data_IF_402684569976
#
_entry.id   IF_402684569976
#
_cell.length_a   1.000
_cell.length_b   1.000
_cell.length_c   1.000
_cell.angle_alpha   90.00
_cell.angle_beta   90.00
_cell.angle_gamma   90.00
#
_symmetry.space_group_name_H-M   'P 1'
#
loop_
_entity.id
_entity.type
_entity.pdbx_description
1 polymer ?
#
# COMPACT_ATOMS: atom_id res chain seq x y z
N UNK A 1 52.69 28.57 -26.50
CA UNK A 1 51.45 28.02 -26.14
C UNK A 1 51.05 26.33 -26.59
N UNK A 2 51.65 25.50 -26.02
CA UNK A 2 51.47 24.22 -26.13
C UNK A 2 51.67 23.44 -24.90
N UNK A 3 51.05 23.39 -23.78
CA UNK A 3 51.18 23.03 -22.75
C UNK A 3 49.49 23.29 -22.19
N UNK A 4 48.68 23.89 -22.74
CA UNK A 4 47.25 24.30 -22.27
C UNK A 4 46.35 22.93 -22.92
N UNK A 5 47.00 22.43 -23.59
CA UNK A 5 45.95 21.29 -24.29
C UNK A 5 45.92 19.84 -23.37
N UNK A 6 47.55 19.55 -23.24
CA UNK A 6 47.77 18.04 -22.31
C UNK A 6 46.95 18.24 -21.24
N UNK A 7 46.95 19.96 -20.56
CA UNK A 7 46.26 20.01 -19.13
C UNK A 7 44.96 19.91 -19.17
N UNK A 8 44.20 20.56 -20.52
CA UNK A 8 42.72 20.33 -20.62
C UNK A 8 42.60 19.08 -20.97
N UNK A 9 43.21 18.43 -21.79
CA UNK A 9 42.72 16.62 -22.09
C UNK A 9 42.37 16.08 -20.68
N UNK A 10 43.90 16.30 -19.51
CA UNK A 10 43.70 15.75 -18.35
C UNK A 10 42.64 16.26 -17.66
N UNK A 11 42.10 17.61 -17.81
CA UNK A 11 41.16 18.25 -17.01
C UNK A 11 39.86 17.50 -17.41
N UNK A 12 39.69 17.05 -18.90
CA UNK A 12 38.73 16.56 -19.03
C UNK A 12 38.44 15.22 -18.88
N UNK A 13 39.23 14.73 -18.90
CA UNK A 13 40.31 12.81 -18.20
C UNK A 13 39.57 12.76 -16.82
N UNK A 14 40.26 13.76 -16.06
CA UNK A 14 39.85 14.01 -14.28
C UNK A 14 38.56 14.33 -14.26
N UNK A 15 37.46 15.49 -15.15
CA UNK A 15 36.38 15.13 -15.01
C UNK A 15 35.58 13.34 -15.61
N UNK A 16 36.17 13.08 -16.65
CA UNK A 16 35.75 11.40 -16.54
C UNK A 16 35.59 10.23 -15.61
N UNK A 17 36.94 10.65 -15.29
CA UNK A 17 37.41 9.94 -13.61
C UNK A 17 36.54 10.33 -12.83
N UNK A 18 36.36 11.63 -12.21
CA UNK A 18 35.48 11.60 -11.47
C UNK A 18 33.90 11.83 -11.45
N UNK A 19 33.51 11.46 -13.04
CA UNK A 19 31.64 10.64 -13.18
C UNK A 19 31.86 9.03 -12.99
N UNK A 20 33.48 8.95 -13.73
CA UNK A 20 33.46 7.11 -13.90
C UNK A 20 33.89 6.77 -12.37
N UNK A 21 34.45 7.30 -11.35
CA UNK A 21 34.45 6.50 -9.79
C UNK A 21 33.69 7.14 -8.93
N UNK A 22 32.68 8.11 -9.01
CA UNK A 22 31.22 8.69 -8.07
C UNK A 22 29.94 7.34 -8.60
N UNK A 23 29.28 7.18 -9.68
CA UNK A 23 28.30 6.62 -9.70
C UNK A 23 28.43 4.94 -9.04
N UNK A 24 28.52 4.88 -7.85
CA UNK A 24 28.37 3.55 -6.87
C UNK A 24 27.44 3.49 -5.95
N UNK A 25 26.92 2.55 -5.45
CA UNK A 25 25.92 2.12 -4.35
C UNK A 25 24.09 2.06 -5.23
N UNK A 26 23.45 2.22 -4.23
CA UNK A 26 21.62 2.16 -4.47
C UNK A 26 21.27 3.32 -3.74
N UNK A 27 20.48 3.61 -4.67
CA UNK A 27 19.94 5.35 -4.92
C UNK A 27 18.22 4.84 -4.93
N UNK A 28 17.48 5.37 -4.22
CA UNK A 28 15.79 5.18 -4.12
C UNK A 28 15.41 6.27 -5.24
N UNK A 29 14.63 6.03 -5.82
CA UNK A 29 13.51 7.00 -6.35
C UNK A 29 12.30 8.05 -5.40
N UNK A 30 13.28 9.23 -4.85
CA UNK A 30 12.67 10.14 -4.45
C UNK A 30 11.15 10.60 -5.15
N UNK A 31 11.11 10.98 -5.85
CA UNK A 31 10.27 11.44 -6.80
C UNK A 31 10.49 11.36 -8.25
N UNK A 32 9.20 11.12 -9.02
CA UNK A 32 9.34 11.64 -10.69
C UNK A 32 8.20 13.38 -10.20
N UNK A 33 9.36 14.65 -11.46
CA UNK A 33 8.43 15.67 -11.67
C UNK A 33 8.11 15.74 -13.24
N UNK A 34 7.34 15.77 -13.46
CA UNK A 34 7.02 15.96 -14.99
C UNK A 34 6.02 17.08 -14.90
N UNK A 35 5.76 17.62 -16.43
CA UNK A 35 4.78 18.99 -16.68
C UNK A 35 3.63 17.92 -17.73
N UNK A 36 2.21 18.41 -17.13
CA UNK A 36 1.22 17.58 -18.01
C UNK A 36 0.18 18.76 -18.34
N UNK A 37 -0.57 18.42 -19.42
CA UNK A 37 -1.39 19.07 -19.87
C UNK A 37 -2.92 18.89 -19.25
N UNK A 38 -3.04 19.81 -18.40
CA UNK A 38 -4.98 19.50 -17.79
C UNK A 38 -5.73 20.29 -18.66
N UNK A 39 -6.32 19.92 -18.93
CA UNK A 39 -8.12 20.56 -19.81
C UNK A 39 -8.92 20.81 -18.81
N UNK A 40 -9.72 21.77 -19.24
CA UNK A 40 -10.64 22.33 -18.60
C UNK A 40 -12.12 21.14 -18.40
N UNK A 41 -12.74 20.83 -17.75
CA UNK A 41 -13.61 20.04 -18.15
C UNK A 41 -14.98 20.68 -18.12
N UNK A 42 -15.03 21.68 -18.17
CA UNK A 42 -16.08 22.75 -18.83
C UNK A 42 -16.31 22.68 -20.42
N UNK A 43 -14.55 22.59 -20.77
CA UNK A 43 -15.36 22.76 -22.68
C UNK A 43 -13.37 22.14 -23.19
N UNK A 44 -13.25 20.95 -23.81
CA UNK A 44 -12.15 20.69 -24.03
C UNK A 44 -11.47 21.42 -25.71
N UNK A 45 -12.09 22.85 -25.65
CA UNK A 45 -11.72 23.53 -26.16
C UNK A 45 -11.06 24.87 -25.55
N UNK A 46 -11.33 25.09 -24.38
CA UNK A 46 -11.05 25.88 -23.76
C UNK A 46 -9.22 25.52 -22.82
N UNK A 47 -8.60 26.35 -22.98
CA UNK A 47 -7.62 26.47 -22.48
C UNK A 47 -6.69 24.93 -21.86
N UNK A 48 -5.63 24.71 -22.70
CA UNK A 48 -4.61 23.47 -22.23
C UNK A 48 -3.68 24.64 -21.51
N UNK A 49 -3.78 24.11 -20.03
CA UNK A 49 -2.65 24.74 -18.93
C UNK A 49 -1.62 23.54 -18.85
N UNK A 50 -0.48 23.79 -18.58
CA UNK A 50 0.39 23.30 -18.04
C UNK A 50 1.02 23.33 -16.91
N UNK A 51 0.16 21.84 -16.25
CA UNK A 51 0.66 22.22 -14.38
C UNK A 51 1.98 21.39 -14.44
N UNK A 52 2.72 21.85 -13.45
CA UNK A 52 4.12 20.44 -12.58
C UNK A 52 2.86 19.33 -11.73
N UNK A 53 3.42 18.37 -12.06
CA UNK A 53 2.70 17.17 -11.41
C UNK A 53 4.44 16.85 -10.21
N UNK A 54 4.20 16.05 -9.77
CA UNK A 54 5.04 14.92 -8.66
C UNK A 54 4.49 13.58 -8.78
N UNK A 55 5.36 12.85 -8.87
CA UNK A 55 4.64 11.19 -8.65
C UNK A 55 5.69 10.76 -7.92
N UNK A 56 5.10 9.75 -6.57
CA UNK A 56 6.11 8.21 -5.98
C UNK A 56 5.73 7.68 -7.00
N UNK A 57 7.26 6.95 -7.43
CA UNK A 57 7.81 6.22 -8.10
C UNK A 57 8.38 5.41 -7.28
N UNK A 58 8.22 3.91 -6.99
CA UNK A 58 8.91 3.41 -6.24
C UNK A 58 9.87 1.65 -7.06
N UNK A 59 11.50 2.70 -6.34
CA UNK A 59 11.99 1.75 -7.62
C UNK A 59 13.75 2.22 -6.33
N UNK A 60 14.74 1.04 -6.98
CA UNK A 60 15.91 1.21 -6.50
C UNK A 60 16.79 0.89 -7.72
N UNK A 61 17.72 2.01 -7.91
CA UNK A 61 18.70 2.03 -8.85
C UNK A 61 19.95 1.73 -8.14
N UNK A 62 20.54 0.57 -8.70
CA UNK A 62 21.85 0.34 -8.22
C UNK A 62 23.12 1.05 -9.15
N UNK A 63 24.14 1.51 -9.16
CA UNK A 63 24.76 1.75 -10.00
C UNK A 63 26.71 1.44 -9.73
N UNK A 64 27.10 0.37 -10.51
CA UNK A 64 27.84 -0.73 -9.99
C UNK A 64 28.95 -0.13 -11.54
N UNK A 65 30.02 0.35 -11.43
CA UNK A 65 30.84 0.42 -12.83
C UNK A 65 30.13 1.01 -13.51
N UNK A 66 29.99 0.40 -14.72
CA UNK A 66 29.37 0.54 -16.00
C UNK A 66 27.80 -0.15 -16.21
N UNK A 67 27.09 -0.21 -15.11
CA UNK A 67 26.17 -1.01 -15.21
C UNK A 67 24.93 -0.38 -14.39
N UNK A 68 24.03 -0.16 -15.03
CA UNK A 68 22.61 -0.07 -14.08
C UNK A 68 21.61 -0.88 -13.78
N UNK A 69 21.03 -1.01 -12.36
CA UNK A 69 20.45 -2.08 -12.66
C UNK A 69 18.72 -1.48 -12.15
N UNK A 70 17.92 -1.42 -12.06
CA UNK A 70 16.48 -0.51 -11.95
C UNK A 70 15.66 -1.55 -11.42
N UNK A 71 15.10 -1.60 -10.35
CA UNK A 71 14.67 -2.25 -9.10
C UNK A 71 13.27 -1.39 -9.13
N UNK A 72 11.83 -1.78 -9.42
CA UNK A 72 10.78 -1.76 -9.40
C UNK A 72 9.35 -2.98 -8.48
N UNK A 73 10.10 -3.63 -8.27
CA UNK A 73 9.81 -4.49 -6.98
C UNK A 73 8.94 -5.45 -7.69
N UNK A 74 7.65 -4.88 -8.67
CA UNK A 74 7.00 -6.21 -9.44
C UNK A 74 7.65 -6.58 -10.41
N UNK A 75 8.55 -6.46 -11.01
CA UNK A 75 9.17 -7.19 -12.35
C UNK A 75 10.22 -7.46 -11.86
N UNK A 76 11.63 -8.45 -12.56
CA UNK A 76 12.66 -8.76 -12.36
C UNK A 76 13.38 -7.51 -12.42
N UNK A 77 14.97 -7.26 -12.09
CA UNK A 77 15.39 -6.02 -12.56
C UNK A 77 15.95 -6.19 -13.25
N UNK A 78 15.65 -4.98 -14.50
CA UNK A 78 16.21 -4.32 -15.49
C UNK A 78 17.97 -4.05 -15.37
N UNK A 79 18.61 -4.79 -15.93
CA UNK A 79 20.09 -4.46 -15.94
C UNK A 79 20.23 -4.29 -17.66
N UNK A 80 21.24 -2.56 -17.45
CA UNK A 80 21.55 -2.10 -18.93
C UNK A 80 23.15 -1.66 -18.97
N UNK A 81 23.75 -1.11 -19.55
CA UNK A 81 25.01 -0.84 -19.20
C UNK A 81 25.38 0.73 -19.87
N UNK A 82 25.60 2.01 -19.04
CA UNK A 82 25.96 3.14 -18.84
C UNK A 82 26.65 3.13 -20.28
N UNK A 83 26.56 3.86 -21.17
CA UNK A 83 27.12 4.50 -22.25
C UNK A 83 27.84 5.63 -22.16
N UNK A 84 28.93 6.30 -22.99
CA UNK A 84 29.54 7.38 -22.84
C UNK A 84 28.83 8.67 -22.48
N UNK A 85 28.85 9.39 -21.85
CA UNK A 85 27.85 10.81 -21.64
C UNK A 85 26.79 10.41 -20.03
N UNK A 86 26.66 9.06 -19.82
CA UNK A 86 25.83 9.03 -18.85
C UNK A 86 24.81 8.43 -19.10
N UNK A 87 24.62 7.46 -20.87
CA UNK A 87 23.41 7.80 -21.16
C UNK A 87 23.33 6.14 -21.36
N UNK A 88 21.99 5.87 -20.97
CA UNK A 88 21.91 4.11 -20.51
C UNK A 88 20.16 4.06 -21.50
N UNK A 89 19.70 2.98 -21.62
CA UNK A 89 17.90 2.51 -21.31
C UNK A 89 17.66 1.87 -20.54
N UNK A 90 16.01 2.84 -20.39
CA UNK A 90 15.24 2.13 -19.32
C UNK A 90 14.06 1.73 -20.24
N UNK A 91 13.80 0.62 -20.07
CA UNK A 91 12.53 0.15 -20.63
C UNK A 91 12.07 0.67 -21.89
N UNK A 92 13.04 0.82 -23.38
CA UNK A 92 13.36 0.94 -24.60
C UNK A 92 13.92 2.91 -24.36
N UNK A 93 13.49 3.12 -23.44
CA UNK A 93 13.97 4.77 -23.79
C UNK A 93 15.23 4.87 -23.41
N UNK A 94 15.73 6.12 -23.73
CA UNK A 94 16.95 6.66 -23.71
C UNK A 94 16.94 7.63 -22.23
N UNK A 95 18.00 7.64 -21.28
CA UNK A 95 17.84 7.93 -20.14
C UNK A 95 19.01 8.57 -19.66
N UNK A 96 19.64 9.98 -19.64
CA UNK A 96 20.85 11.04 -19.54
C UNK A 96 20.89 11.04 -17.73
N UNK A 97 22.08 11.04 -17.00
CA UNK A 97 22.33 11.16 -16.30
C UNK A 97 22.68 12.93 -16.40
N UNK A 98 21.80 13.39 -16.15
CA UNK A 98 21.73 15.05 -16.11
C UNK A 98 22.58 15.60 -15.03
N UNK A 99 22.81 15.52 -13.69
CA UNK A 99 23.37 15.65 -12.53
C UNK A 99 23.77 15.23 -11.33
N UNK A 100 24.67 14.69 -10.72
CA UNK A 100 24.99 14.04 -9.66
C UNK A 100 25.82 14.99 -8.52
N UNK A 101 25.32 14.62 -7.44
CA UNK A 101 25.99 15.24 -6.20
C UNK A 101 25.79 13.92 -5.10
N UNK A 102 26.37 14.70 -3.90
CA UNK A 102 26.49 13.43 -3.02
C UNK A 102 25.20 13.50 -2.56
N UNK A 103 24.36 13.98 -2.90
CA UNK A 103 22.45 13.71 -1.88
C UNK A 103 21.65 13.42 -2.88
N UNK A 104 22.08 13.55 -4.43
CA UNK A 104 20.87 13.22 -5.45
C UNK A 104 21.78 12.98 -6.96
N UNK A 105 20.89 12.44 -7.63
CA UNK A 105 21.08 12.15 -8.74
C UNK A 105 19.74 12.70 -9.84
N UNK A 106 20.14 13.50 -10.70
CA UNK A 106 19.02 13.70 -11.51
C UNK A 106 18.69 12.74 -12.88
N UNK A 107 18.16 12.64 -12.94
CA UNK A 107 17.84 11.37 -14.54
C UNK A 107 16.80 12.06 -15.82
N UNK A 108 17.20 12.46 -16.32
CA UNK A 108 16.30 12.83 -17.60
C UNK A 108 16.24 12.45 -18.80
N UNK A 109 14.66 11.78 -18.93
CA UNK A 109 14.58 11.42 -20.52
C UNK A 109 15.15 11.90 -21.60
N UNK A 110 15.87 11.65 -22.88
CA UNK A 110 16.39 12.61 -23.72
C UNK A 110 15.27 12.86 -24.34
N UNK A 111 14.38 12.22 -24.43
CA UNK A 111 13.23 12.76 -25.60
C UNK A 111 12.42 13.54 -25.34
N UNK A 112 12.20 13.34 -23.40
CA UNK A 112 11.51 14.50 -22.89
C UNK A 112 11.66 15.33 -21.55
N UNK A 113 12.44 16.14 -22.30
CA UNK A 113 12.88 17.52 -21.58
C UNK A 113 12.36 17.75 -20.02
N UNK A 114 10.92 17.70 -20.33
CA UNK A 114 9.97 18.40 -19.20
C UNK A 114 9.74 17.52 -18.06
N UNK A 115 10.25 16.05 -18.17
CA UNK A 115 10.18 15.45 -17.22
C UNK A 115 11.67 14.48 -16.60
N UNK A 116 11.65 14.11 -15.03
CA UNK A 116 12.98 14.19 -14.53
C UNK A 116 12.97 13.66 -13.11
N UNK A 117 13.55 12.46 -13.03
CA UNK A 117 13.65 11.74 -12.07
C UNK A 117 14.43 11.96 -10.83
N UNK A 118 14.10 12.05 -10.12
CA UNK A 118 15.08 12.55 -8.72
C UNK A 118 15.55 11.01 -7.84
N UNK A 119 16.65 10.71 -7.85
CA UNK A 119 17.26 9.82 -7.02
C UNK A 119 17.55 10.18 -5.35
N UNK A 120 17.95 9.45 -4.72
CA UNK A 120 18.35 10.05 -3.42
C UNK A 120 19.66 8.66 -3.05
N UNK A 121 20.63 9.25 -1.99
CA UNK A 121 21.24 7.82 -2.20
C UNK A 121 20.66 7.13 -1.14
N UNK A 122 20.60 5.67 -0.79
CA UNK A 122 19.48 5.07 -0.07
C UNK A 122 20.88 3.92 0.38
N UNK A 123 21.11 3.69 1.89
CA UNK A 123 21.49 2.25 2.21
C UNK A 123 20.75 1.96 3.28
N UNK A 124 20.84 0.68 3.65
CA UNK A 124 20.30 0.14 5.15
C UNK A 124 21.39 -0.17 6.03
N UNK A 125 21.30 -0.18 6.93
CA UNK A 125 22.12 -0.85 8.52
C UNK A 125 22.43 -2.55 8.05
N UNK A 126 23.34 -2.84 8.37
CA UNK A 126 23.18 -4.70 8.47
C UNK A 126 22.38 -5.21 9.03
N UNK A 127 21.33 -5.32 8.09
CA UNK A 127 19.81 -6.15 8.48
C UNK A 127 19.73 -7.22 7.93
N UNK A 128 19.40 -8.99 9.31
CA UNK A 128 19.66 -9.38 8.62
C UNK A 128 18.01 -10.35 8.69
N UNK A 129 17.17 -9.69 7.93
CA UNK A 129 15.79 -10.19 7.70
C UNK A 129 15.65 -11.10 6.39
N UNK A 130 15.00 -11.92 6.72
CA UNK A 130 14.12 -12.93 5.52
C UNK A 130 12.69 -13.12 5.41
N UNK A 131 12.47 -13.67 4.86
CA UNK A 131 10.51 -13.60 4.25
C UNK A 131 10.06 -14.42 5.57
N UNK A 132 11.06 -15.42 6.20
CA UNK A 132 10.59 -16.32 7.62
C UNK A 132 10.04 -15.61 8.51
N UNK A 133 11.02 -14.44 8.55
CA UNK A 133 11.09 -13.88 10.06
C UNK A 133 9.15 -12.87 9.81
N UNK A 134 8.09 -12.80 9.04
CA UNK A 134 7.31 -12.03 8.99
C UNK A 134 6.10 -13.65 8.75
N UNK A 135 6.39 -14.91 8.98
CA UNK A 135 5.87 -16.10 8.67
C UNK A 135 4.90 -16.26 9.99
N UNK A 136 3.82 -16.23 10.15
CA UNK A 136 2.69 -16.38 10.98
C UNK A 136 2.78 -14.59 12.20
N UNK A 137 2.95 -13.67 11.77
CA UNK A 137 3.01 -12.29 11.88
C UNK A 137 2.47 -11.58 11.92
N UNK A 138 1.74 -10.40 13.24
CA UNK A 138 0.99 -9.70 12.47
C UNK A 138 2.06 -8.41 12.87
N UNK A 139 2.43 -7.45 11.95
CA UNK A 139 3.43 -5.91 11.66
C UNK A 139 1.83 -4.76 11.89
N UNK A 140 2.25 -3.96 13.20
CA UNK A 140 2.11 -2.71 13.17
C UNK A 140 2.52 -1.58 12.77
N UNK A 141 2.20 -0.68 11.62
CA UNK A 141 2.65 0.71 11.35
C UNK A 141 2.38 1.59 12.49
N UNK A 142 3.82 2.01 12.77
CA UNK A 142 3.84 3.40 14.03
C UNK A 142 3.99 4.34 13.10
N UNK A 143 3.58 5.53 13.01
CA UNK A 143 3.74 6.79 12.56
C UNK A 143 3.12 7.83 13.33
N UNK A 144 3.12 9.24 12.93
CA UNK A 144 2.45 10.64 13.21
C UNK A 144 1.26 10.97 11.86
N UNK A 145 1.58 10.00 10.58
CA UNK A 145 0.23 10.07 10.07
C UNK A 145 -1.00 8.79 10.11
N UNK A 146 -2.21 9.58 10.57
CA UNK A 146 -2.97 8.12 11.15
C UNK A 146 -3.28 7.73 9.90
N UNK A 147 -3.09 8.19 8.41
CA UNK A 147 -3.25 6.97 7.14
C UNK A 147 -2.93 5.68 7.77
N UNK A 148 -1.08 6.14 8.01
CA UNK A 148 -0.35 5.18 8.03
C UNK A 148 -0.51 4.31 9.29
N UNK A 149 -0.64 5.21 10.51
CA UNK A 149 -1.13 4.18 11.76
C UNK A 149 -1.69 3.44 11.79
N UNK A 150 -2.74 3.90 11.06
CA UNK A 150 -4.43 2.58 10.56
C UNK A 150 -3.46 1.27 10.13
N UNK A 151 -2.53 1.44 9.85
CA UNK A 151 -2.15 0.06 8.67
C UNK A 151 -2.19 -1.20 9.82
N UNK A 152 -2.07 -2.55 9.73
CA UNK A 152 -1.55 -3.82 10.54
C UNK A 152 -1.54 -4.68 8.33
N UNK A 153 -0.64 -5.88 9.25
CA UNK A 153 -0.25 -6.85 8.54
C UNK A 153 -0.23 -8.03 8.62
N UNK A 154 -1.11 -8.78 8.51
CA UNK A 154 -1.08 -10.64 9.26
C UNK A 154 -0.65 -10.85 8.03
N UNK A 155 0.79 -11.75 8.41
CA UNK A 155 1.39 -12.65 7.77
C UNK A 155 1.14 -14.17 7.61
N UNK A 156 0.59 -14.42 6.87
CA UNK A 156 -0.24 -15.86 7.21
C UNK A 156 1.16 -16.87 7.19
N UNK A 157 2.17 -16.66 6.16
CA UNK A 157 2.76 -17.44 5.68
C UNK A 157 4.03 -16.63 4.89
N UNK A 158 5.03 -16.99 3.77
CA UNK A 158 6.00 -16.20 3.40
C UNK A 158 5.46 -15.80 1.69
N UNK A 159 4.28 -16.27 1.37
CA UNK A 159 3.20 -15.75 0.29
C UNK A 159 2.15 -15.29 0.58
N UNK A 160 1.77 -15.35 1.76
CA UNK A 160 0.14 -14.64 1.91
C UNK A 160 0.13 -13.35 3.02
N UNK A 161 -0.27 -12.55 2.90
CA UNK A 161 -0.49 -11.32 3.64
C UNK A 161 -1.54 -10.44 3.54
N UNK A 162 -2.43 -10.39 4.32
CA UNK A 162 -3.78 -9.63 4.94
C UNK A 162 -3.23 -8.49 5.30
N UNK A 163 -3.60 -7.42 4.49
CA UNK A 163 -3.35 -6.41 4.74
C UNK A 163 -5.09 -5.70 5.42
N UNK A 164 -5.12 -5.12 7.02
CA UNK A 164 -5.64 -4.05 7.37
C UNK A 164 -5.61 -2.80 7.73
N UNK A 165 -6.65 -2.58 7.40
CA UNK A 165 -6.82 -1.01 7.36
C UNK A 165 -7.93 -0.72 8.40
N UNK A 166 -7.80 0.36 9.67
CA UNK A 166 -8.23 0.58 10.54
C UNK A 166 -8.46 2.13 10.96
N UNK A 167 -9.18 2.96 9.86
CA UNK A 167 -9.24 4.33 9.71
C UNK A 167 -10.50 4.48 10.70
N UNK A 168 -10.55 6.37 11.07
CA UNK A 168 -11.74 6.56 11.69
C UNK A 168 -13.27 6.47 11.33
N UNK A 169 -12.98 6.57 9.98
CA UNK A 169 -13.81 6.97 9.46
C UNK A 169 -14.02 5.47 8.06
N UNK A 170 -13.40 4.73 8.09
CA UNK A 170 -13.80 3.24 8.03
C UNK A 170 -12.45 2.22 8.10
N UNK A 171 -12.61 1.01 7.45
CA UNK A 171 -11.79 -0.15 7.95
C UNK A 171 -12.43 -1.19 6.56
N UNK A 172 -11.34 -1.63 6.65
CA UNK A 172 -11.24 -3.00 5.76
C UNK A 172 -10.29 -4.37 5.84
N UNK A 173 -10.46 -5.54 5.86
CA UNK A 173 -9.44 -6.52 5.56
C UNK A 173 -9.55 -6.93 4.13
N UNK A 174 -7.82 -7.21 3.65
CA UNK A 174 -7.71 -7.84 2.19
C UNK A 174 -6.77 -8.35 2.06
N UNK A 175 -6.43 -9.39 1.21
CA UNK A 175 -5.85 -9.93 0.39
C UNK A 175 -4.55 -8.88 0.10
N UNK A 176 -3.51 -8.78 0.25
CA UNK A 176 -2.18 -7.97 -0.52
C UNK A 176 -1.15 -8.64 -1.08
N UNK A 177 -0.46 -8.59 -2.29
CA UNK A 177 0.63 -8.81 -2.31
C UNK A 177 1.60 -8.26 -1.63
N UNK A 178 3.18 -8.89 -1.43
CA UNK A 178 4.05 -8.42 -0.85
C UNK A 178 5.29 -9.19 -0.96
N UNK A 179 6.64 -8.49 -0.81
CA UNK A 179 7.75 -9.00 -1.15
C UNK A 179 8.88 -8.15 -0.48
N UNK A 180 9.44 -8.59 0.11
CA UNK A 180 10.38 -8.59 1.01
C UNK A 180 11.82 -8.71 -0.33
N UNK A 181 12.46 -7.33 -0.59
CA UNK A 181 13.70 -7.34 -1.31
C UNK A 181 14.92 -6.98 -0.70
N UNK A 182 16.15 -7.19 -1.14
CA UNK A 182 17.36 -7.62 -0.45
C UNK A 182 18.38 -7.21 -1.56
N UNK A 183 19.33 -6.77 -1.26
CA UNK A 183 20.77 -6.66 -1.69
C UNK A 183 22.02 -6.61 -0.57
N UNK A 184 22.94 -6.55 -1.02
CA UNK A 184 24.49 -6.40 0.00
C UNK A 184 24.45 -4.60 0.77
N UNK A 185 23.30 -4.23 0.26
CA UNK A 185 23.56 -2.22 0.16
C UNK A 185 22.23 -2.06 0.75
N UNK A 186 20.77 -2.79 0.64
CA UNK A 186 19.60 -2.37 0.82
C UNK A 186 18.97 -3.39 0.89
N UNK A 187 17.53 -3.19 2.50
CA UNK A 187 16.36 -3.58 2.37
C UNK A 187 15.18 -2.93 2.05
N UNK A 188 14.39 -3.39 1.31
CA UNK A 188 13.39 -2.93 0.74
C UNK A 188 11.54 -3.99 1.55
N UNK A 189 10.83 -3.84 1.93
CA UNK A 189 8.91 -4.11 2.28
C UNK A 189 8.65 -3.37 1.20
N UNK A 190 8.04 -4.24 -0.01
CA UNK A 190 6.90 -4.26 -0.70
C UNK A 190 5.05 -4.53 -0.63
N UNK A 191 4.72 -3.94 -0.19
CA UNK A 191 3.23 -3.74 -0.17
C UNK A 191 2.14 -3.65 -0.89
N UNK A 192 1.84 -4.32 -1.73
CA UNK A 192 0.62 -4.09 -2.64
C UNK A 192 -0.86 -4.03 -2.14
N UNK A 193 -1.80 -3.35 -1.60
CA UNK A 193 -3.40 -3.69 -1.26
C UNK A 193 -4.22 -3.30 -2.49
N UNK A 194 -4.89 -4.20 -2.57
CA UNK A 194 -6.14 -4.26 -3.43
C UNK A 194 -6.98 -3.73 -3.41
N UNK A 195 -7.37 -3.56 -2.10
CA UNK A 195 -8.46 -2.91 -2.42
C UNK A 195 -8.54 -1.21 -2.60
N UNK A 196 -7.73 -0.75 -2.19
CA UNK A 196 -7.45 0.95 -2.24
C UNK A 196 -6.24 1.02 -3.69
N UNK A 197 -5.88 -0.22 -4.47
CA UNK A 197 -5.18 0.36 -4.93
C UNK A 197 -3.55 0.83 -5.01
N UNK A 198 -3.51 0.78 -3.39
CA UNK A 198 -2.08 1.75 -3.44
C UNK A 198 -1.03 0.65 -3.17
N UNK A 199 0.41 1.38 -3.09
CA UNK A 199 1.27 0.34 -3.02
C UNK A 199 2.36 0.95 -1.79
N UNK A 200 2.66 0.16 -0.75
CA UNK A 200 3.35 0.77 0.30
C UNK A 200 4.62 0.31 0.00
N UNK A 201 5.82 1.23 0.00
CA UNK A 201 7.69 0.81 -0.31
C UNK A 201 8.25 1.24 1.14
N UNK A 202 8.87 0.50 2.13
CA UNK A 202 9.18 0.78 3.30
C UNK A 202 10.73 0.58 3.28
N UNK A 203 11.70 1.56 2.94
CA UNK A 203 12.86 1.64 2.82
C UNK A 203 13.34 0.93 3.98
N UNK A 204 13.25 0.25 4.30
CA UNK A 204 14.17 -0.63 6.00
C UNK A 204 15.61 -0.15 5.93
N UNK A 205 15.53 0.68 7.15
CA UNK A 205 16.34 1.03 7.73
C UNK A 205 17.43 0.61 8.91
N UNK A 206 16.94 0.15 9.62
CA UNK A 206 17.51 -0.77 10.51
C UNK A 206 16.40 -1.45 11.20
N UNK A 207 17.03 -2.70 11.67
CA UNK A 207 16.14 -3.65 12.94
C UNK A 207 16.70 -3.60 14.16
N UNK A 208 16.13 -3.48 15.10
CA UNK A 208 15.76 -4.23 16.28
C UNK A 208 15.15 -4.41 16.98
N UNK A 209 14.88 -6.05 17.83
CA UNK A 209 14.15 -6.53 18.58
C UNK A 209 12.40 -6.42 18.39
N UNK A 210 12.25 -7.20 16.75
CA UNK A 210 10.94 -6.98 16.58
C UNK A 210 10.52 -6.00 15.81
N UNK A 211 11.20 -4.28 15.79
CA UNK A 211 10.99 -3.58 15.49
C UNK A 211 11.36 -3.33 14.18
N UNK A 212 10.93 -3.11 13.02
CA UNK A 212 11.93 -1.98 11.49
C UNK A 212 11.55 -0.70 11.36
N UNK A 213 12.22 0.09 11.91
CA UNK A 213 12.65 1.02 10.92
C UNK A 213 12.61 1.28 9.83
N UNK A 214 12.03 2.22 9.24
CA UNK A 214 11.54 2.12 7.84
C UNK A 214 11.30 4.03 7.26
N UNK A 215 11.40 4.24 6.36
CA UNK A 215 11.12 5.54 5.35
C UNK A 215 10.34 5.30 4.40
N UNK A 216 8.52 5.43 4.45
CA UNK A 216 8.02 5.48 3.44
C UNK A 216 7.83 7.18 2.87
N UNK A 217 7.72 6.91 1.21
CA UNK A 217 7.01 8.60 0.51
C UNK A 217 5.50 8.16 0.58
N UNK A 218 5.16 9.38 0.74
CA UNK A 218 3.93 9.79 1.20
C UNK A 218 3.43 10.75 0.22
N UNK A 219 2.95 10.81 -0.37
CA UNK A 219 1.94 12.25 -1.49
C UNK A 219 0.12 12.78 -0.74
N UNK A 220 0.51 13.88 -0.35
CA UNK A 220 -1.30 14.20 0.01
C UNK A 220 -1.13 15.12 -1.22
N UNK A 221 -2.11 14.55 -2.60
CA UNK A 221 -2.72 15.30 -3.52
C UNK A 221 -1.72 15.61 -4.44
N UNK A 222 -1.68 16.74 -5.26
CA UNK A 222 -0.43 17.39 -6.12
C UNK A 222 0.38 17.99 -5.64
N UNK A 223 0.64 17.50 -3.96
CA UNK A 223 2.14 18.30 -3.23
C UNK A 223 3.38 17.30 -3.85
N UNK A 224 4.59 18.07 -3.21
CA UNK A 224 5.52 17.75 -3.21
C UNK A 224 5.64 15.89 -2.59
N UNK A 225 6.50 15.01 -2.84
CA UNK A 225 6.46 13.67 -2.01
C UNK A 225 7.15 14.12 -0.44
N UNK A 226 6.71 13.61 0.32
CA UNK A 226 7.39 13.59 1.78
C UNK A 226 7.78 12.38 2.46
N UNK A 227 9.20 12.16 2.44
CA UNK A 227 9.72 10.91 3.04
C UNK A 227 9.55 10.47 4.98
N UNK A 228 8.93 10.17 5.16
CA UNK A 228 8.27 9.62 6.25
C UNK A 228 8.74 8.75 6.87
N UNK A 229 9.75 9.21 8.52
CA UNK A 229 9.96 7.53 9.20
C UNK A 229 8.92 7.01 9.93
N UNK A 230 8.59 5.46 9.81
CA UNK A 230 7.93 5.03 10.45
C UNK A 230 8.67 3.53 11.17
N UNK A 231 8.00 3.23 11.62
CA UNK A 231 8.40 2.21 12.91
C UNK A 231 7.01 0.69 12.44
N UNK A 232 7.36 -0.26 12.34
CA UNK A 232 6.98 -1.64 12.22
C UNK A 232 7.25 -2.71 13.21
N UNK A 233 6.27 -2.33 13.74
CA UNK A 233 6.47 -3.23 15.01
C UNK A 233 5.72 -4.83 15.37
N UNK A 234 6.26 -5.40 15.72
CA UNK A 234 6.00 -7.08 15.45
C UNK A 234 4.73 -6.99 16.49
N UNK A 235 3.67 -7.36 17.03
CA UNK A 235 2.49 -7.56 17.83
C UNK A 235 2.82 -9.10 18.08
N UNK A 236 3.10 -9.54 17.11
CA UNK A 236 3.11 -11.34 17.51
C UNK A 236 1.63 -11.83 17.41
N UNK A 237 0.90 -12.96 17.58
CA UNK A 237 -0.80 -13.44 17.21
C UNK A 237 -0.84 -13.60 18.38
N UNK A 238 -2.14 -14.06 18.92
CA UNK A 238 -2.66 -14.11 19.94
C UNK A 238 -2.43 -15.56 20.12
N UNK A 239 -2.22 -15.93 21.73
CA UNK A 239 -2.27 -16.52 22.79
C UNK A 239 -3.04 -17.85 22.33
N UNK A 240 -2.98 -19.18 23.04
CA UNK A 240 -4.03 -20.04 22.32
C UNK A 240 -5.81 -19.93 22.97
N UNK A 241 -5.07 -19.12 24.59
CA UNK A 241 -6.69 -18.88 25.39
C UNK A 241 -7.08 -17.61 24.69
N UNK A 242 -6.49 -16.91 23.82
CA UNK A 242 -6.70 -15.60 23.80
C UNK A 242 -7.73 -15.45 22.68
N UNK A 243 -7.02 -16.47 21.01
CA UNK A 243 -7.69 -16.61 20.16
C UNK A 243 -9.33 -17.42 20.51
N UNK A 244 -9.23 -18.85 21.55
CA UNK A 244 -10.60 -19.36 21.62
C UNK A 244 -11.21 -18.46 22.72
N UNK A 245 -10.58 -17.43 23.24
CA UNK A 245 -11.90 -16.60 24.20
C UNK A 245 -12.14 -15.92 23.11
N UNK A 246 -11.94 -15.04 21.96
CA UNK A 246 -12.04 -14.09 20.83
C UNK A 246 -13.33 -14.45 19.97
N UNK A 247 -12.91 -16.14 19.68
CA UNK A 247 -13.42 -17.32 18.78
C UNK A 247 -15.10 -17.25 19.43
N UNK A 248 -15.16 -17.79 20.64
CA UNK A 248 -16.09 -18.27 21.31
C UNK A 248 -17.10 -16.90 21.66
N UNK A 249 -16.83 -15.24 21.68
CA UNK A 249 -17.05 -14.68 22.16
C UNK A 249 -17.86 -13.87 20.83
N UNK A 250 -17.18 -14.40 19.48
CA UNK A 250 -17.64 -14.15 18.24
C UNK A 250 -19.39 -14.87 18.14
N UNK A 251 -19.42 -15.90 18.53
CA UNK A 251 -20.39 -17.18 18.08
C UNK A 251 -21.63 -16.96 18.49
N UNK A 252 -22.71 -16.82 18.02
CA UNK A 252 -23.79 -16.27 18.45
C UNK A 252 -24.83 -15.56 16.89
N UNK A 253 -25.79 -14.94 17.48
CA UNK A 253 -26.54 -14.25 16.27
C UNK A 253 -26.64 -12.93 16.79
N UNK A 254 -25.81 -11.87 15.56
CA UNK A 254 -25.69 -10.58 15.96
C UNK A 254 -26.47 -10.00 14.98
N UNK A 255 -27.02 -9.09 15.57
CA UNK A 255 -28.43 -8.14 14.82
C UNK A 255 -27.70 -6.46 14.85
N UNK A 256 -27.67 -5.80 13.39
CA UNK A 256 -27.52 -4.47 13.54
C UNK A 256 -27.79 -3.79 14.41
N UNK A 257 -27.68 -2.61 14.96
CA UNK A 257 -27.68 -1.91 16.11
C UNK A 257 -27.62 -0.16 15.77
N UNK A 258 -26.51 0.06 14.69
CA UNK A 258 -26.74 1.40 14.42
C UNK A 258 -25.27 1.37 13.61
N UNK A 259 -24.79 2.67 12.43
CA UNK A 259 -23.57 3.10 11.82
C UNK A 259 -22.64 4.02 12.86
N UNK A 260 -20.98 3.46 13.56
CA UNK A 260 -20.44 3.87 14.30
C UNK A 260 -19.91 4.83 13.26
N UNK A 261 -20.09 5.33 12.16
CA UNK A 261 -19.35 6.37 11.26
C UNK A 261 -20.77 6.90 10.42
N UNK A 262 -19.98 7.77 9.43
CA UNK A 262 -20.78 8.26 8.17
C UNK A 262 -20.53 6.72 7.36
N UNK A 263 -21.93 6.75 6.69
CA UNK A 263 -21.58 6.10 5.25
C UNK A 263 -21.55 6.73 4.64
N UNK A 264 -20.09 6.18 3.83
CA UNK A 264 -19.70 6.38 1.98
C UNK A 264 -20.52 5.73 1.02
N UNK A 265 -21.32 6.58 0.69
CA UNK A 265 -22.15 5.84 -0.11
C UNK A 265 -21.70 6.05 -1.92
N UNK A 266 -21.88 5.25 -2.41
CA UNK A 266 -21.35 5.65 -3.93
C UNK A 266 -23.18 5.81 -4.53
N UNK A 267 -23.67 6.33 -5.31
CA UNK A 267 -24.81 6.37 -6.25
C UNK A 267 -26.12 5.95 -5.63
N UNK A 268 -26.25 6.17 -4.18
CA UNK A 268 -27.20 6.40 -3.41
C UNK A 268 -28.13 7.86 -3.04
N UNK A 269 -28.98 7.74 -2.85
CA UNK A 269 -29.14 9.25 -2.17
C UNK A 269 -30.00 9.24 -1.30
N UNK A 270 -30.13 8.04 -0.09
CA UNK A 270 -30.49 8.07 0.90
C UNK A 270 -30.71 6.07 1.22
N UNK A 271 -30.65 5.98 2.71
CA UNK A 271 -30.95 4.85 3.08
C UNK A 271 -32.21 5.33 4.06
N UNK A 272 -33.41 4.17 3.65
CA UNK A 272 -34.67 4.53 4.19
C UNK A 272 -34.77 3.55 5.80
N UNK A 273 -33.88 2.16 5.23
CA UNK A 273 -34.40 1.20 6.32
C UNK A 273 -33.01 0.29 6.20
N UNK A 274 -32.95 -0.41 7.45
CA UNK A 274 -31.57 -1.55 7.30
C UNK A 274 -32.36 -2.64 8.65
N UNK A 275 -32.18 -3.95 8.14
CA UNK A 275 -32.07 -4.84 9.06
C UNK A 275 -31.25 -6.18 8.73
N UNK A 276 -29.77 -6.02 9.03
CA UNK A 276 -28.82 -6.89 8.96
C UNK A 276 -28.87 -7.79 10.28
N UNK A 277 -28.53 -9.17 10.19
CA UNK A 277 -28.17 -10.26 11.09
C UNK A 277 -27.14 -10.68 10.59
N UNK A 278 -26.26 -11.27 11.65
CA UNK A 278 -24.91 -12.53 10.87
C UNK A 278 -25.25 -13.30 12.19
N UNK A 279 -25.50 -14.70 12.04
CA UNK A 279 -24.97 -15.32 12.97
C UNK A 279 -24.29 -16.48 12.85
N UNK A 280 -23.34 -16.99 13.75
CA UNK A 280 -22.01 -17.61 14.02
C UNK A 280 -21.93 -18.81 14.74
N UNK A 281 -22.38 -19.73 13.84
CA UNK A 281 -22.25 -20.83 14.57
C UNK A 281 -20.76 -22.06 15.04
N UNK A 282 -20.83 -22.18 16.29
CA UNK A 282 -19.79 -23.33 16.70
C UNK A 282 -19.46 -24.32 15.88
N UNK A 283 -20.16 -25.10 15.56
CA UNK A 283 -19.58 -25.84 13.94
C UNK A 283 -19.24 -25.08 12.83
N UNK A 284 -18.71 -23.82 13.02
CA UNK A 284 -18.22 -22.74 12.02
C UNK A 284 -18.66 -23.00 10.76
N UNK A 285 -20.42 -22.70 10.60
CA UNK A 285 -21.16 -21.99 9.71
C UNK A 285 -21.58 -20.82 10.45
N UNK A 286 -22.15 -20.29 9.22
CA UNK A 286 -22.32 -18.73 9.37
C UNK A 286 -23.86 -18.74 8.67
N UNK A 287 -25.02 -17.63 9.02
CA UNK A 287 -26.04 -17.63 8.08
C UNK A 287 -25.96 -15.62 8.24
N UNK A 288 -26.00 -14.96 7.22
CA UNK A 288 -26.11 -13.97 6.92
C UNK A 288 -27.92 -13.45 6.76
N UNK A 289 -28.56 -12.68 7.44
CA UNK A 289 -29.88 -12.05 6.38
C UNK A 289 -29.45 -10.25 6.65
N UNK A 290 -30.01 -10.16 5.18
CA UNK A 290 -29.32 -8.81 4.88
C UNK A 290 -30.49 -7.94 4.06
N UNK A 291 -31.29 -6.63 4.91
CA UNK A 291 -32.64 -6.17 3.57
C UNK A 291 -31.91 -4.87 4.26
N UNK A 292 -32.24 -4.14 3.09
CA UNK A 292 -32.14 -2.65 3.03
C UNK A 292 -33.25 -1.86 1.93
N UNK A 293 -33.87 -0.86 2.05
CA UNK A 293 -34.59 -0.01 1.60
C UNK A 293 -33.86 1.45 1.22
N UNK A 294 -32.94 1.50 0.30
CA UNK A 294 -32.62 2.76 -0.27
C UNK A 294 -33.29 3.62 -1.80
N UNK A 295 -32.72 4.86 -1.46
CA UNK A 295 -33.33 5.53 -2.62
C UNK A 295 -32.21 5.75 -4.00
N UNK A 296 -32.40 5.90 -4.74
CA UNK A 296 -31.73 6.16 -5.96
C UNK A 296 -32.19 6.43 -7.24
N UNK A 297 -31.81 7.54 -7.36
CA UNK A 297 -32.14 8.33 -8.60
C UNK A 297 -33.76 8.63 -8.22
N UNK A 298 -34.45 9.28 -7.19
CA UNK A 298 -35.91 9.15 -7.00
C UNK A 298 -36.34 7.68 -6.70
N UNK A 299 -35.83 6.77 -7.27
CA UNK A 299 -36.60 5.85 -6.77
C UNK A 299 -36.27 4.51 -5.97
N UNK A 300 -37.47 4.29 -5.16
CA UNK A 300 -37.30 3.15 -3.80
C UNK A 300 -36.64 1.81 -4.56
N UNK A 301 -35.70 1.49 -3.70
CA UNK A 301 -35.34 0.00 -4.23
C UNK A 301 -35.15 -0.79 -2.95
N UNK A 302 -35.40 -2.19 -2.85
CA UNK A 302 -35.45 -2.81 -1.76
C UNK A 302 -34.81 -4.04 -2.23
N UNK A 303 -33.91 -4.33 -1.34
CA UNK A 303 -32.49 -5.47 -1.91
C UNK A 303 -32.88 -6.33 -0.55
N UNK A 304 -32.95 -7.51 -0.77
CA UNK A 304 -32.21 -8.69 0.45
C UNK A 304 -31.38 -9.79 -0.12
N UNK A 305 -30.52 -9.92 0.81
CA UNK A 305 -29.79 -11.21 0.65
C UNK A 305 -29.91 -11.96 1.88
N UNK A 306 -29.58 -12.81 1.57
CA UNK A 306 -30.03 -14.02 2.33
C UNK A 306 -28.64 -15.44 2.02
N UNK A 307 -27.30 -15.23 2.91
CA UNK A 307 -26.47 -15.63 2.65
C UNK A 307 -26.09 -16.85 3.68
N UNK A 308 -25.24 -18.00 3.37
CA UNK A 308 -24.92 -19.27 4.02
C UNK A 308 -23.75 -19.96 3.36
N UNK A 309 -22.81 -20.05 4.36
CA UNK A 309 -21.45 -20.54 4.35
C UNK A 309 -20.69 -21.00 5.72
N UNK A 310 -19.33 -21.18 5.69
CA UNK A 310 -18.69 -20.95 6.84
C UNK A 310 -17.71 -19.95 7.13
N UNK A 311 -17.42 -19.81 8.30
CA UNK A 311 -16.79 -18.94 8.89
C UNK A 311 -15.18 -19.23 9.38
N UNK A 312 -14.32 -18.77 9.83
CA UNK A 312 -13.15 -18.57 10.92
C UNK A 312 -12.45 -17.43 10.96
N UNK A 313 -12.06 -17.88 12.25
CA UNK A 313 -11.09 -15.96 13.12
C UNK A 313 -9.75 -16.05 12.34
N UNK A 314 -9.45 -15.38 11.90
CA UNK A 314 -8.07 -15.13 11.85
C UNK A 314 -6.93 -15.54 13.08
N UNK A 315 -5.65 -16.07 12.73
CA UNK A 315 -5.04 -16.25 14.03
C UNK A 315 -4.65 -15.07 15.08
N UNK A 316 -4.53 -13.61 14.02
CA UNK A 316 -4.43 -12.61 14.78
C UNK A 316 -5.82 -11.78 15.64
N UNK A 317 -7.02 -12.42 15.01
CA UNK A 317 -8.12 -12.27 15.69
C UNK A 317 -8.66 -11.06 15.49
N UNK A 318 -8.06 -10.43 14.29
CA UNK A 318 -8.43 -9.07 13.55
C UNK A 318 -9.38 -8.66 12.76
N UNK A 319 -9.73 -9.68 11.97
CA UNK A 319 -11.10 -10.13 11.07
C UNK A 319 -11.45 -11.80 10.83
N UNK A 320 -12.71 -11.62 10.42
CA UNK A 320 -13.35 -12.94 10.00
C UNK A 320 -13.18 -13.25 8.95
N UNK A 321 -13.01 -14.14 8.34
CA UNK A 321 -12.95 -15.04 6.85
C UNK A 321 -14.07 -15.55 6.79
N UNK A 322 -15.47 -15.10 6.05
CA UNK A 322 -16.48 -15.74 5.83
C UNK A 322 -16.51 -16.39 4.19
N UNK A 323 -16.91 -17.52 4.03
CA UNK A 323 -16.64 -18.37 2.40
C UNK A 323 -18.15 -18.45 2.60
N UNK A 324 -19.46 -18.05 1.19
CA UNK A 324 -20.18 -18.73 0.85
C UNK A 324 -20.67 -19.47 0.23
N UNK A 325 -21.88 -20.52 0.29
CA UNK A 325 -21.90 -21.53 -0.41
C UNK A 325 -21.71 -21.72 -2.21
N UNK A 326 -21.95 -20.33 -2.15
CA UNK A 326 -21.89 -19.94 -3.90
C UNK A 326 -20.33 -19.32 -4.29
N UNK A 327 -19.51 -19.32 -3.31
CA UNK A 327 -17.75 -19.92 -3.53
C UNK A 327 -17.40 -18.14 -3.64
N UNK A 328 -17.85 -17.00 -2.98
CA UNK A 328 -16.86 -15.90 -2.51
C UNK A 328 -16.64 -15.98 -1.32
N UNK A 329 -15.20 -15.87 -0.93
CA UNK A 329 -14.81 -15.24 0.21
C UNK A 329 -14.52 -13.66 0.57
N UNK A 330 -15.08 -13.45 2.04
CA UNK A 330 -14.91 -11.77 2.20
C UNK A 330 -13.95 -11.98 3.38
N UNK A 331 -13.26 -10.66 3.82
CA UNK A 331 -12.54 -10.75 4.99
C UNK A 331 -13.10 -9.69 6.15
N UNK A 332 -14.02 -9.97 6.75
CA UNK A 332 -14.72 -8.84 7.60
C UNK A 332 -13.65 -8.41 8.86
N UNK A 333 -13.32 -7.35 8.66
CA UNK A 333 -12.82 -6.43 9.79
C UNK A 333 -13.65 -6.40 10.57
N UNK A 334 -12.65 -6.99 12.07
CA UNK A 334 -12.88 -6.43 13.32
C UNK A 334 -12.78 -5.16 13.85
N UNK A 335 -13.24 -4.09 14.22
CA UNK A 335 -13.34 -3.18 14.85
C UNK A 335 -13.10 -3.28 16.21
N UNK A 336 -14.39 -4.38 16.65
CA UNK A 336 -14.08 -4.29 17.97
C UNK A 336 -15.28 -5.57 18.82
N UNK A 337 -14.81 -6.21 19.60
CA UNK A 337 -15.77 -7.91 19.75
C UNK A 337 -15.34 -7.86 21.73
N UNK A 338 -16.21 -8.08 21.83
CA UNK A 338 -17.06 -8.58 23.14
C UNK A 338 -18.06 -9.22 23.45
N UNK A 339 -18.68 -9.52 24.41
CA UNK A 339 -19.39 -10.54 24.96
C UNK A 339 -21.35 -10.07 24.61
N UNK A 340 -21.39 -8.75 24.07
CA UNK A 340 -22.49 -8.21 23.87
C UNK A 340 -22.68 -7.48 22.60
N UNK A 341 -21.40 -6.74 21.89
CA UNK A 341 -21.01 -5.74 21.27
C UNK A 341 -20.14 -6.65 20.02
N UNK A 342 -20.39 -6.39 18.84
CA UNK A 342 -19.62 -6.85 17.56
C UNK A 342 -19.58 -5.60 16.92
N UNK A 343 -18.78 -4.59 16.72
CA UNK A 343 -18.77 -3.80 15.42
C UNK A 343 -17.40 -4.16 13.92
N UNK A 344 -18.03 -4.64 12.68
CA UNK A 344 -17.34 -4.87 11.58
C UNK A 344 -17.76 -3.64 10.35
N UNK A 345 -16.50 -3.23 9.65
CA UNK A 345 -16.48 -2.75 9.11
C UNK A 345 -16.89 -3.49 8.05
N UNK A 346 -18.15 -2.91 7.07
CA UNK A 346 -18.50 -3.84 5.85
C UNK A 346 -18.28 -2.69 4.53
N UNK A 347 -18.50 -3.89 3.71
CA UNK A 347 -18.64 -3.03 1.76
C UNK A 347 -19.46 -4.11 1.41
N UNK A 348 -20.55 -3.30 1.27
CA UNK A 348 -22.16 -3.70 0.99
C UNK A 348 -21.96 -3.31 -0.64
N UNK A 349 -21.95 -3.86 -1.53
CA UNK A 349 -22.56 -4.11 -2.74
C UNK A 349 -23.93 -4.83 -3.43
N UNK A 350 -24.51 -3.52 -3.90
CA UNK A 350 -25.89 -3.77 -4.08
C UNK A 350 -26.32 -4.02 -5.68
N UNK A 351 -25.59 -3.52 -6.88
CA UNK A 351 -25.33 -3.90 -8.29
C UNK A 351 -24.06 -2.85 -8.63
N UNK A 352 -23.71 -3.47 -9.46
CA UNK A 352 -22.11 -2.94 -9.95
C UNK A 352 -21.67 -1.75 -9.98
N UNK A 353 -22.61 -0.81 -9.85
CA UNK A 353 -22.34 0.36 -9.60
C UNK A 353 -22.47 1.23 -8.33
N UNK A 354 -23.93 0.62 -7.43
CA UNK A 354 -24.34 0.72 -5.98
C UNK A 354 -23.64 0.28 -4.90
N UNK A 355 -22.56 0.95 -4.27
CA UNK A 355 -22.18 0.40 -2.89
C UNK A 355 -22.31 1.05 -1.71
N UNK A 356 -22.94 0.89 -0.57
CA UNK A 356 -21.67 1.56 0.60
C UNK A 356 -20.77 1.35 1.61
N UNK A 357 -19.75 1.24 2.20
CA UNK A 357 -18.90 1.04 2.82
C UNK A 357 -19.47 2.15 4.35
N UNK A 358 -19.53 1.02 5.54
CA UNK A 358 -19.34 1.60 6.98
C UNK A 358 -18.86 0.65 7.99
N UNK A 359 -18.51 1.23 8.90
CA UNK A 359 -18.43 0.73 10.21
C UNK A 359 -19.93 0.64 11.15
N UNK A 360 -20.31 -0.63 10.97
CA UNK A 360 -21.54 -1.32 12.07
C UNK A 360 -21.37 -2.03 12.88
N UNK A 361 -22.24 -1.41 14.01
CA UNK A 361 -22.30 -1.77 15.22
C UNK A 361 -23.42 -2.89 15.41
N UNK A 362 -23.14 -4.19 16.32
CA UNK A 362 -24.32 -5.20 15.93
C UNK A 362 -23.96 -5.20 17.50
N UNK A 363 -25.46 -5.83 17.98
CA UNK A 363 -25.91 -6.46 19.37
C UNK A 363 -25.83 -7.92 19.16
N UNK A 364 -25.59 -8.76 20.09
CA UNK A 364 -26.00 -9.94 20.49
C UNK A 364 -27.57 -10.09 20.87
N UNK A 365 -27.99 -11.12 20.23
CA UNK A 365 -29.30 -11.61 20.31
C UNK A 365 -29.55 -12.50 21.52
N UNK A 366 -29.95 -12.47 22.56
CA UNK A 366 -29.73 -13.04 23.72
C UNK A 366 -30.62 -14.40 23.39
N UNK A 367 -29.76 -15.65 23.69
CA UNK A 367 -30.54 -17.06 23.86
C UNK A 367 -31.63 -17.56 23.56
#
# INVERSE_FOLDING_TARGET
MKRILPLLAALLLSTFFTLGQELSGAWKVDYIRSMEEVYSIDSPADSVEKMESFSIVSGIVEFSDKTVKFHNFKEKPNKTRVKKGGIFKLKGEKIKIESINKDSIILRPIEDKETYIVLKPFSSEDIELSARDFENTEWQVKSELGSLSSLKFHFSDSSTLTLIYQGEEYGYANYGDWKLANSENYYVLYIADRESLKEYFFNLKSEAKGRIVAEVSVQEWSDFPKATIVTLENNGLLTLKEFQKKEYELIGKWSFSRFSNNINALHIDSILNLNFSIEFKDNGQYVSNNKITLVKNKNRIDFTNNEQGTWRLAKNGSYVIIKSNDGWEEYLSIYSLNLNNLSLDLNYRYDERARFAARIDFEKESP
#
